data_IF_186545899696
#
_entry.id   IF_186545899696
#
_cell.length_a   1.000
_cell.length_b   1.000
_cell.length_c   1.000
_cell.angle_alpha   90.00
_cell.angle_beta   90.00
_cell.angle_gamma   90.00
#
_symmetry.space_group_name_H-M   'P 1'
#
loop_
_entity.id
_entity.type
_entity.pdbx_description
1 polymer ?
#
# COMPACT_ATOMS: atom_id res chain seq x y z
N UNK A 1 32.18 20.66 -0.83
CA UNK A 1 31.10 19.87 -1.00
C UNK A 1 30.58 18.84 -0.35
N UNK A 2 31.36 18.39 -0.01
CA UNK A 2 30.92 17.05 0.67
C UNK A 2 29.81 16.99 2.31
N UNK A 3 30.57 18.20 2.93
CA UNK A 3 29.50 18.21 4.18
C UNK A 3 28.56 18.92 4.20
N UNK A 4 27.90 19.25 3.20
CA UNK A 4 26.36 19.70 2.56
C UNK A 4 25.65 18.62 2.44
N UNK A 5 25.90 17.61 2.15
CA UNK A 5 25.18 16.18 1.65
C UNK A 5 25.00 15.64 3.17
N UNK A 6 26.22 15.38 4.06
CA UNK A 6 26.25 14.20 5.38
C UNK A 6 25.06 15.46 6.26
N UNK A 7 25.05 16.91 6.51
CA UNK A 7 24.51 17.84 6.97
C UNK A 7 22.45 17.49 6.88
N UNK A 8 22.45 17.53 5.42
CA UNK A 8 20.93 16.63 4.85
C UNK A 8 20.79 15.96 5.16
N UNK A 9 21.27 14.84 5.21
CA UNK A 9 21.11 13.50 5.81
C UNK A 9 20.69 13.27 6.73
N UNK A 10 21.68 14.14 7.75
CA UNK A 10 21.16 14.01 9.47
C UNK A 10 19.97 14.86 9.59
N UNK A 11 19.99 15.73 8.90
CA UNK A 11 18.42 16.36 9.48
C UNK A 11 17.58 15.55 8.89
N UNK A 12 17.30 15.00 7.28
CA UNK A 12 16.22 14.01 6.56
C UNK A 12 16.45 13.18 7.95
N UNK A 13 17.57 12.26 8.75
CA UNK A 13 17.28 11.40 9.67
C UNK A 13 16.10 11.83 10.72
N UNK A 14 16.42 12.71 11.02
CA UNK A 14 16.12 13.61 12.32
C UNK A 14 14.57 14.19 12.40
N UNK A 15 14.23 14.48 11.17
CA UNK A 15 12.67 14.96 10.59
C UNK A 15 12.10 13.32 10.43
N UNK A 16 12.60 12.48 9.62
CA UNK A 16 11.72 11.42 9.75
C UNK A 16 11.42 10.60 11.09
N UNK A 17 12.93 10.84 11.89
CA UNK A 17 12.49 9.92 13.48
C UNK A 17 11.34 10.77 14.11
N UNK A 18 11.61 11.61 14.37
CA UNK A 18 9.76 12.92 14.70
C UNK A 18 8.90 12.05 13.62
N UNK A 19 8.96 11.81 12.33
CA UNK A 19 7.52 12.11 11.59
C UNK A 19 7.23 10.10 12.04
N UNK A 20 7.59 9.59 11.97
CA UNK A 20 7.42 8.18 12.31
C UNK A 20 6.37 7.78 13.67
N UNK A 21 7.08 9.13 14.95
CA UNK A 21 6.26 8.85 15.94
C UNK A 21 5.18 9.45 16.20
N UNK A 22 4.64 10.72 15.30
CA UNK A 22 3.75 11.07 15.23
C UNK A 22 2.36 10.16 14.93
N UNK A 23 0.94 9.93 15.42
CA UNK A 23 0.11 9.55 15.68
C UNK A 23 -0.14 9.83 13.79
N UNK A 24 -0.22 8.68 12.66
CA UNK A 24 -0.87 8.93 11.58
C UNK A 24 -2.04 8.13 11.40
N UNK A 25 -3.17 9.83 10.84
CA UNK A 25 -4.13 9.22 10.19
C UNK A 25 -4.41 9.47 8.72
N UNK A 26 -4.74 7.70 8.18
CA UNK A 26 -4.39 7.45 7.18
C UNK A 26 -6.08 7.51 6.79
N UNK A 27 -6.54 8.50 6.60
CA UNK A 27 -7.82 8.16 5.71
C UNK A 27 -7.82 8.72 4.36
N UNK A 28 -7.62 7.99 3.65
CA UNK A 28 -7.43 8.17 2.39
C UNK A 28 -9.21 9.00 1.62
N UNK A 29 -9.97 8.48 2.39
CA UNK A 29 -11.46 9.50 2.24
C UNK A 29 -11.39 10.96 2.43
N UNK A 30 -10.85 11.35 3.66
CA UNK A 30 -10.53 12.45 4.45
C UNK A 30 -9.97 13.46 3.32
N UNK A 31 -9.70 13.25 2.18
CA UNK A 31 -8.60 14.18 1.41
C UNK A 31 -10.07 14.65 0.14
N UNK A 32 -10.73 15.31 0.72
CA UNK A 32 -11.71 16.03 0.07
C UNK A 32 -11.43 17.02 -1.38
N UNK A 33 -11.99 16.95 -2.52
CA UNK A 33 -11.54 17.39 -4.20
C UNK A 33 -11.48 18.89 -3.95
N UNK A 34 -10.91 19.19 -4.29
CA UNK A 34 -10.96 21.38 -4.07
C UNK A 34 -12.58 21.16 -4.98
N UNK A 35 -13.25 21.96 -4.62
CA UNK A 35 -14.23 22.42 -5.26
C UNK A 35 -13.85 23.39 -6.44
N UNK A 36 -13.75 22.79 -7.73
CA UNK A 36 -13.76 23.40 -8.74
C UNK A 36 -14.90 24.70 -9.41
N UNK A 37 -14.74 25.90 -9.93
CA UNK A 37 -15.24 26.99 -9.61
C UNK A 37 -15.70 26.38 -11.16
N UNK A 38 -17.22 27.23 -11.45
CA UNK A 38 -17.84 27.01 -12.77
C UNK A 38 -16.91 27.29 -14.15
N UNK A 39 -16.64 25.99 -14.49
CA UNK A 39 -15.73 25.77 -15.61
C UNK A 39 -16.92 24.94 -16.78
N UNK A 40 -16.91 25.28 -17.93
CA UNK A 40 -18.10 24.38 -18.94
C UNK A 40 -17.22 23.29 -18.96
N UNK A 41 -17.93 22.15 -18.86
CA UNK A 41 -16.94 20.58 -18.64
C UNK A 41 -17.58 19.85 -20.19
N UNK A 42 -16.41 19.60 -20.74
CA UNK A 42 -16.79 18.73 -21.93
C UNK A 42 -17.59 17.39 -21.26
N UNK A 43 -18.66 16.74 -22.07
CA UNK A 43 -19.33 15.82 -21.69
C UNK A 43 -18.47 14.64 -22.99
N UNK A 44 -17.78 14.75 -23.91
CA UNK A 44 -17.11 13.97 -24.74
C UNK A 44 -16.59 13.18 -23.62
N UNK A 45 -17.03 11.79 -24.18
CA UNK A 45 -16.29 10.31 -23.68
C UNK A 45 -14.59 10.28 -23.00
N UNK A 46 -13.76 11.10 -24.38
CA UNK A 46 -12.45 10.72 -24.06
C UNK A 46 -12.10 12.06 -23.00
N UNK A 47 -13.09 13.03 -23.18
CA UNK A 47 -12.40 14.42 -22.22
C UNK A 47 -13.15 13.74 -20.90
N UNK A 48 -14.19 13.43 -20.22
CA UNK A 48 -14.56 12.44 -19.36
C UNK A 48 -13.42 11.48 -18.37
N UNK A 49 -13.30 10.60 -19.42
CA UNK A 49 -12.17 9.66 -18.78
C UNK A 49 -10.76 9.97 -18.67
N UNK A 50 -10.47 11.41 -19.01
CA UNK A 50 -8.82 11.94 -18.76
C UNK A 50 -9.05 12.36 -17.82
N UNK A 51 -10.61 13.13 -17.57
CA UNK A 51 -10.38 14.03 -15.76
C UNK A 51 -10.77 12.97 -15.11
N UNK A 52 -11.37 11.86 -15.04
CA UNK A 52 -11.35 10.65 -13.75
C UNK A 52 -9.55 10.75 -14.05
N UNK A 53 -8.95 9.87 -14.80
CA UNK A 53 -7.39 9.73 -14.95
C UNK A 53 -6.97 10.69 -13.99
N UNK A 54 -7.00 12.21 -14.09
CA UNK A 54 -6.49 13.08 -13.31
C UNK A 54 -7.12 13.38 -12.24
N UNK A 55 -8.21 13.00 -11.86
CA UNK A 55 -8.74 13.58 -10.47
C UNK A 55 -8.58 12.36 -9.80
N UNK A 56 -7.73 10.89 -9.77
CA UNK A 56 -7.78 9.81 -9.25
C UNK A 56 -6.37 9.99 -8.78
N UNK A 57 -5.73 10.83 -10.00
CA UNK A 57 -4.00 11.16 -9.90
C UNK A 57 -3.76 12.10 -8.85
N UNK A 58 -4.05 12.98 -8.67
CA UNK A 58 -4.53 14.56 -8.09
C UNK A 58 -5.06 14.02 -6.09
N UNK A 59 -5.61 12.94 -6.13
CA UNK A 59 -6.81 12.47 -5.03
C UNK A 59 -5.01 11.69 -4.36
N UNK A 60 -4.21 10.84 -5.20
CA UNK A 60 -3.23 10.36 -4.26
C UNK A 60 -2.06 11.08 -4.39
N UNK A 61 -1.74 12.40 -4.81
CA UNK A 61 -0.81 12.85 -4.88
C UNK A 61 -1.15 13.81 -3.42
N UNK A 62 -2.33 14.13 -2.97
CA UNK A 62 -2.74 14.61 -1.82
C UNK A 62 -3.15 13.83 -1.13
N UNK A 63 -3.04 12.60 -0.78
CA UNK A 63 -2.60 11.48 0.26
C UNK A 63 -1.26 11.69 0.33
N UNK A 64 -0.17 11.54 -0.44
CA UNK A 64 1.18 11.26 -0.64
C UNK A 64 1.73 12.35 0.29
N UNK A 65 1.36 14.03 0.20
CA UNK A 65 1.28 14.56 0.85
C UNK A 65 1.48 15.08 2.31
N UNK A 66 0.58 14.38 2.47
CA UNK A 66 -0.08 14.41 4.29
C UNK A 66 1.05 13.09 5.11
N UNK A 67 1.04 12.12 4.03
CA UNK A 67 2.19 10.97 4.56
C UNK A 67 3.82 11.43 4.57
N UNK A 68 4.05 12.45 3.81
CA UNK A 68 5.49 12.19 3.36
C UNK A 68 5.80 13.49 4.35
N UNK A 69 7.00 13.52 5.22
CA UNK A 69 7.23 14.50 6.18
C UNK A 69 7.77 15.67 5.19
N UNK A 70 6.78 16.84 5.02
CA UNK A 70 7.24 18.82 4.63
C UNK A 70 6.75 17.90 3.38
N UNK A 71 5.59 16.87 2.77
CA UNK A 71 5.19 16.94 1.74
C UNK A 71 4.06 17.91 0.78
N UNK A 72 3.70 18.85 1.99
CA UNK A 72 2.23 19.92 1.65
C UNK A 72 3.18 20.97 0.86
N UNK A 73 4.85 21.12 1.38
CA UNK A 73 5.50 22.23 0.89
C UNK A 73 6.56 21.69 -0.08
N UNK A 74 5.83 21.04 -0.91
CA UNK A 74 7.06 20.40 -2.12
C UNK A 74 6.88 20.21 -3.51
N UNK A 75 7.28 20.52 -4.38
CA UNK A 75 6.97 20.00 -5.45
C UNK A 75 6.80 18.84 -5.83
N UNK A 76 6.14 18.32 -6.99
CA UNK A 76 5.89 16.59 -6.75
C UNK A 76 7.26 15.71 -7.08
N UNK A 77 8.04 16.39 -8.00
CA UNK A 77 9.61 15.61 -8.06
C UNK A 77 9.90 15.16 -6.75
N UNK A 78 10.46 16.65 -6.07
CA UNK A 78 11.29 16.54 -5.11
C UNK A 78 10.33 15.48 -4.04
N UNK A 79 8.77 15.75 -3.97
CA UNK A 79 8.17 15.09 -2.68
C UNK A 79 8.37 13.38 -2.84
N UNK A 80 8.20 12.74 -4.23
CA UNK A 80 8.23 11.84 -4.67
C UNK A 80 10.22 11.81 -4.36
N UNK A 81 10.99 11.65 -4.65
CA UNK A 81 12.27 11.46 -4.09
C UNK A 81 12.31 11.38 -2.37
N UNK A 82 11.53 11.92 -2.02
CA UNK A 82 11.68 12.04 -0.16
C UNK A 82 10.62 11.30 0.20
N UNK A 83 9.82 10.71 -0.59
CA UNK A 83 8.88 9.47 -0.25
C UNK A 83 10.14 8.40 -0.43
N UNK A 84 10.67 7.87 -1.27
CA UNK A 84 11.56 6.86 -1.47
C UNK A 84 12.47 6.59 -0.20
N UNK A 85 13.12 8.05 -0.13
CA UNK A 85 14.41 8.22 1.32
C UNK A 85 13.10 7.46 2.92
N UNK A 86 12.14 8.30 2.77
CA UNK A 86 11.21 7.99 4.18
C UNK A 86 11.11 6.85 3.78
N UNK A 87 10.42 5.82 3.05
CA UNK A 87 9.98 4.06 2.96
C UNK A 87 11.65 3.84 3.23
N UNK A 88 12.02 3.67 2.89
CA UNK A 88 13.92 3.40 3.25
C UNK A 88 13.77 3.27 4.69
N UNK A 89 13.52 4.66 5.22
CA UNK A 89 13.70 5.20 6.47
C UNK A 89 13.23 3.95 7.61
N UNK A 90 11.67 3.78 7.25
CA UNK A 90 10.49 3.06 7.73
C UNK A 90 10.86 1.82 7.83
N UNK A 91 11.52 1.19 6.33
CA UNK A 91 12.28 -0.39 6.23
C UNK A 91 13.20 -0.57 7.20
N UNK A 92 14.36 0.27 7.86
CA UNK A 92 15.39 0.19 8.73
C UNK A 92 14.60 0.32 9.97
N UNK A 93 13.85 1.10 10.31
CA UNK A 93 13.06 1.07 11.57
C UNK A 93 12.40 -0.49 11.87
N UNK A 94 11.82 -0.87 10.92
CA UNK A 94 11.10 -1.98 11.15
C UNK A 94 12.51 -3.44 11.01
N UNK A 95 13.05 -3.45 10.51
CA UNK A 95 14.05 -4.32 10.34
C UNK A 95 15.05 -4.23 12.12
N UNK A 96 15.23 -3.36 12.03
CA UNK A 96 15.65 -2.86 13.90
C UNK A 96 15.10 -3.43 14.82
N UNK A 97 13.39 -3.10 14.95
CA UNK A 97 13.10 -3.38 15.73
C UNK A 97 12.59 -4.64 15.77
N UNK A 98 12.73 -5.79 14.58
CA UNK A 98 12.39 -6.68 14.32
C UNK A 98 13.51 -7.60 14.68
N UNK A 99 14.96 -7.63 14.78
CA UNK A 99 16.16 -7.93 15.35
C UNK A 99 16.03 -7.23 17.17
N UNK A 100 15.73 -6.71 17.60
CA UNK A 100 15.58 -6.61 19.11
C UNK A 100 14.03 -6.79 19.82
N UNK A 101 13.12 -7.75 19.08
CA UNK A 101 12.27 -8.79 19.98
C UNK A 101 12.95 -10.00 20.50
N UNK A 102 12.60 -9.53 22.02
CA UNK A 102 13.40 -10.66 22.80
C UNK A 102 12.73 -11.90 23.06
N UNK A 103 12.92 -11.94 21.47
CA UNK A 103 12.73 -13.42 21.61
C UNK A 103 13.03 -14.95 20.12
N UNK A 104 14.43 -14.17 19.57
CA UNK A 104 14.82 -15.25 18.49
C UNK A 104 16.24 -14.30 17.85
N UNK A 105 16.95 -14.75 19.07
CA UNK A 105 18.59 -14.94 19.03
C UNK A 105 19.46 -16.05 18.95
N UNK A 106 19.47 -17.44 18.43
CA UNK A 106 20.54 -17.70 19.27
C UNK A 106 20.42 -19.04 19.74
N UNK A 107 21.23 -20.27 19.01
CA UNK A 107 21.00 -21.38 19.77
C UNK A 107 21.10 -21.69 20.65
N UNK A 108 20.78 -22.75 21.62
CA UNK A 108 20.88 -23.11 23.01
C UNK A 108 19.90 -24.31 23.58
N UNK A 109 20.43 -25.69 22.64
CA UNK A 109 19.43 -26.43 22.85
C UNK A 109 18.38 -26.93 24.38
N UNK A 110 17.10 -26.81 24.08
CA UNK A 110 16.39 -27.08 25.04
C UNK A 110 15.00 -28.03 24.48
N UNK A 111 15.25 -29.00 24.29
CA UNK A 111 14.16 -30.13 24.12
C UNK A 111 12.96 -29.88 23.39
N UNK A 112 12.99 -30.39 21.93
CA UNK A 112 11.67 -30.64 21.45
C UNK A 112 11.58 -32.20 21.93
N UNK A 113 10.13 -32.38 22.28
CA UNK A 113 10.18 -33.82 23.05
C UNK A 113 9.97 -34.67 21.56
N UNK A 114 11.13 -35.29 21.59
CA UNK A 114 10.92 -36.62 20.84
C UNK A 114 10.23 -37.99 21.04
N UNK A 115 8.53 -37.77 20.43
CA UNK A 115 8.13 -38.90 20.34
C UNK A 115 8.51 -40.02 19.45
N UNK A 116 9.36 -40.50 19.88
CA UNK A 116 9.53 -42.21 19.16
C UNK A 116 8.81 -42.99 20.26
N UNK A 117 7.50 -43.49 20.16
CA UNK A 117 6.67 -44.53 20.54
C UNK A 117 6.09 -44.94 19.35
N UNK A 118 6.20 -46.25 18.26
CA UNK A 118 5.06 -47.11 17.84
C UNK A 118 3.87 -46.93 19.01
N UNK A 119 2.72 -46.54 18.49
CA UNK A 119 1.68 -46.68 19.23
C UNK A 119 0.16 -45.56 18.23
N UNK A 120 -0.50 -47.24 17.75
CA UNK A 120 -1.55 -46.82 16.92
C UNK A 120 -2.99 -45.86 17.64
N UNK A 121 -2.78 -44.23 16.53
CA UNK A 121 -3.79 -43.77 16.64
C UNK A 121 -4.91 -43.99 15.14
N UNK A 122 -6.35 -43.66 15.72
CA UNK A 122 -6.97 -44.41 14.91
C UNK A 122 -7.35 -43.62 13.86
N UNK A 123 -7.57 -43.90 12.47
CA UNK A 123 -8.15 -43.02 11.43
C UNK A 123 -9.55 -42.51 11.67
N UNK A 124 -10.03 -41.43 11.82
CA UNK A 124 -11.56 -41.14 11.26
C UNK A 124 -11.78 -40.34 10.02
N UNK A 125 -12.40 -41.25 9.54
CA UNK A 125 -12.46 -41.22 7.90
C UNK A 125 -13.47 -40.14 8.03
N UNK A 126 -13.64 -38.91 7.54
CA UNK A 126 -14.78 -38.00 6.73
C UNK A 126 -14.85 -37.74 5.43
N UNK A 127 -15.92 -38.12 4.95
CA UNK A 127 -15.69 -38.31 3.51
C UNK A 127 -16.89 -36.85 2.85
N UNK A 128 -16.83 -36.78 1.87
CA UNK A 128 -18.49 -35.79 1.40
C UNK A 128 -17.53 -34.30 0.91
N UNK A 129 -17.82 -33.87 0.07
CA UNK A 129 -18.22 -33.54 -1.08
C UNK A 129 -18.31 -32.63 -1.88
N UNK A 130 -17.91 -31.85 -3.01
CA UNK A 130 -18.55 -32.08 -4.28
C UNK A 130 -19.52 -31.18 -3.98
N UNK A 131 -19.78 -29.93 -5.05
CA UNK A 131 -20.58 -28.75 -4.71
C UNK A 131 -20.00 -27.38 -5.98
N UNK A 132 -19.87 -28.00 -7.50
CA UNK A 132 -19.46 -27.08 -8.15
C UNK A 132 -20.61 -26.15 -8.67
N UNK A 133 -20.42 -24.43 -8.82
CA UNK A 133 -21.15 -23.57 -9.19
C UNK A 133 -21.07 -23.31 -10.65
N UNK A 134 -22.24 -23.34 -11.11
CA UNK A 134 -22.51 -23.73 -12.51
C UNK A 134 -22.42 -22.03 -13.28
N UNK A 135 -21.72 -21.98 -14.42
CA UNK A 135 -21.61 -21.26 -15.12
C UNK A 135 -23.34 -20.73 -15.76
N UNK A 136 -24.12 -19.96 -15.39
CA UNK A 136 -25.44 -19.36 -16.78
C UNK A 136 -25.08 -18.21 -17.50
N UNK A 137 -24.53 -18.36 -18.62
CA UNK A 137 -24.63 -18.08 -19.84
C UNK A 137 -25.91 -17.36 -19.73
N UNK A 138 -26.42 -15.88 -19.93
CA UNK A 138 -27.14 -15.46 -20.51
C UNK A 138 -26.62 -14.14 -21.52
N UNK A 139 -26.93 -15.08 -22.98
CA UNK A 139 -26.47 -14.46 -24.42
C UNK A 139 -27.66 -13.19 -24.18
N UNK A 140 -26.88 -11.60 -24.38
CA UNK A 140 -27.41 -10.91 -24.84
C UNK A 140 -27.70 -10.58 -26.31
N UNK A 141 -28.86 -10.53 -26.66
CA UNK A 141 -28.66 -10.37 -28.15
C UNK A 141 -28.10 -9.29 -28.98
N UNK A 142 -27.01 -9.44 -30.07
CA UNK A 142 -26.40 -8.42 -31.07
C UNK A 142 -28.07 -7.89 -32.10
N UNK A 143 -28.16 -7.17 -31.68
CA UNK A 143 -28.92 -6.20 -33.24
C UNK A 143 -28.27 -6.06 -34.15
N UNK A 144 -28.06 -7.63 -35.16
CA UNK A 144 -27.32 -7.08 -36.57
C UNK A 144 -27.97 -5.83 -37.77
N UNK A 145 -27.27 -5.05 -37.73
CA UNK A 145 -27.26 -4.01 -38.61
C UNK A 145 -26.69 -4.01 -39.62
N UNK A 146 -26.80 -4.67 -40.74
CA UNK A 146 -27.19 -4.89 -41.97
C UNK A 146 -26.94 -3.81 -43.15
N UNK A 147 -26.08 -3.33 -43.76
CA UNK A 147 -26.24 -2.61 -44.96
C UNK A 147 -26.88 -1.19 -45.05
N UNK A 148 -26.31 0.21 -45.72
CA UNK A 148 -26.82 0.56 -47.19
C UNK A 148 -25.37 1.52 -47.74
#
# INVERSE_FOLDING_TARGET
>A
MMQKKASMAAMREMIFRIAAMQPVHIDPEAVKPPKRRNVRISKDPQSVAARHRRERISERIRILQRLVPGGTKMDTASMLDEAIHYVKFLKGQVQSLGMHAPGGGGGGGIGFPVAMASGSYVGVAGKGGGGGYHQTTSQQDIPHYGDA
#
